data_IF_042764427857
#
_entry.id   IF_042764427857
#
_cell.length_a   1.000
_cell.length_b   1.000
_cell.length_c   1.000
_cell.angle_alpha   90.00
_cell.angle_beta   90.00
_cell.angle_gamma   90.00
#
_symmetry.space_group_name_H-M   'P 1'
#
loop_
_entity.id
_entity.type
_entity.pdbx_description
1 polymer ?
2 non-polymer ?
3 water ?
#
# COMPACT_ATOMS: atom_id res chain seq x y z
N UNK A 2 -5.43 8.00 11.41
CA UNK A 2 -4.43 9.08 11.28
C UNK A 2 -4.48 9.68 9.88
N UNK A 3 -3.30 10.23 9.41
CA UNK A 3 -3.13 10.80 8.07
C UNK A 3 -3.52 9.73 7.03
N UNK A 4 -4.58 9.95 6.32
CA UNK A 4 -5.02 8.95 5.36
C UNK A 4 -5.09 9.47 3.92
N UNK A 5 -4.54 8.65 3.03
CA UNK A 5 -4.48 8.94 1.62
C UNK A 5 -5.48 8.07 0.86
N UNK A 6 -5.98 8.60 -0.23
CA UNK A 6 -6.93 7.84 -0.97
C UNK A 6 -6.69 7.84 -2.46
N UNK A 7 -6.60 6.64 -2.99
CA UNK A 7 -6.41 6.47 -4.40
C UNK A 7 -7.40 5.44 -4.97
N UNK A 8 -7.81 5.62 -6.23
CA UNK A 8 -8.76 4.74 -6.92
C UNK A 8 -8.10 3.77 -7.91
N UNK A 9 -8.78 2.63 -8.14
CA UNK A 9 -8.21 1.67 -9.05
C UNK A 9 -9.23 0.91 -9.88
N UNK A 10 -9.11 1.03 -11.21
CA UNK A 10 -10.03 0.32 -12.12
C UNK A 10 -9.64 -1.14 -12.48
N UNK A 11 -10.63 -1.98 -12.31
CA UNK A 11 -10.41 -3.37 -12.59
C UNK A 11 -10.48 -3.69 -14.08
N UNK A 12 -9.38 -4.27 -14.54
CA UNK A 12 -9.32 -4.61 -15.92
C UNK A 12 -9.54 -6.06 -16.12
N UNK A 13 -10.13 -6.37 -17.26
CA UNK A 13 -10.37 -7.74 -17.71
C UNK A 13 -9.13 -8.59 -17.43
N UNK A 14 -7.93 -8.08 -17.77
CA UNK A 14 -6.71 -8.80 -17.49
C UNK A 14 -6.63 -9.25 -16.01
N UNK A 15 -7.04 -8.38 -15.10
CA UNK A 15 -7.01 -8.65 -13.66
C UNK A 15 -7.86 -9.79 -13.10
N UNK A 16 -8.86 -10.27 -13.88
CA UNK A 16 -9.70 -11.39 -13.43
C UNK A 16 -9.37 -12.76 -14.02
N UNK A 17 -9.69 -13.75 -13.23
CA UNK A 17 -9.45 -15.13 -13.57
C UNK A 17 -10.60 -15.69 -14.37
N UNK A 18 -10.49 -16.98 -14.71
CA UNK A 18 -11.51 -17.65 -15.46
C UNK A 18 -12.82 -17.65 -14.72
N UNK A 19 -12.79 -17.59 -13.40
CA UNK A 19 -13.96 -17.59 -12.53
C UNK A 19 -14.62 -16.29 -12.61
N UNK A 20 -13.96 -15.38 -13.32
CA UNK A 20 -14.45 -14.05 -13.60
C UNK A 20 -14.46 -13.02 -12.50
N UNK A 21 -13.48 -13.08 -11.59
CA UNK A 21 -13.34 -12.09 -10.53
C UNK A 21 -11.91 -11.78 -10.33
N UNK A 22 -11.66 -10.66 -9.75
CA UNK A 22 -10.32 -10.30 -9.53
C UNK A 22 -9.49 -11.46 -9.09
N UNK A 23 -8.26 -11.59 -9.65
CA UNK A 23 -7.28 -12.60 -9.27
C UNK A 23 -6.53 -11.90 -8.14
N UNK A 24 -6.46 -12.55 -6.97
CA UNK A 24 -5.89 -11.96 -5.76
C UNK A 24 -4.57 -11.24 -5.76
N UNK A 25 -3.60 -11.81 -6.46
CA UNK A 25 -2.33 -11.16 -6.45
C UNK A 25 -2.47 -9.71 -6.87
N UNK A 26 -3.41 -9.48 -7.75
CA UNK A 26 -3.59 -8.13 -8.23
C UNK A 26 -3.82 -7.11 -7.10
N UNK A 27 -4.54 -7.54 -6.06
CA UNK A 27 -4.82 -6.71 -4.90
C UNK A 27 -3.47 -6.29 -4.34
N UNK A 28 -2.62 -7.28 -4.10
CA UNK A 28 -1.26 -6.96 -3.62
C UNK A 28 -0.59 -5.88 -4.49
N UNK A 29 -0.59 -6.08 -5.82
CA UNK A 29 -0.08 -5.08 -6.73
C UNK A 29 -0.74 -3.73 -6.40
N UNK A 30 -2.06 -3.65 -6.32
CA UNK A 30 -2.59 -2.35 -6.04
C UNK A 30 -2.18 -1.74 -4.67
N UNK A 31 -2.01 -2.64 -3.67
CA UNK A 31 -1.63 -2.30 -2.31
C UNK A 31 -0.20 -1.69 -2.24
N UNK A 32 0.67 -2.37 -2.97
CA UNK A 32 2.02 -1.91 -3.01
C UNK A 32 1.98 -0.51 -3.63
N UNK A 33 1.04 -0.30 -4.56
CA UNK A 33 0.87 0.99 -5.24
C UNK A 33 0.43 2.04 -4.28
N UNK A 34 -0.66 1.70 -3.67
CA UNK A 34 -1.24 2.59 -2.69
C UNK A 34 -0.20 2.94 -1.61
N UNK A 35 0.57 1.94 -1.30
CA UNK A 35 1.55 2.08 -0.28
C UNK A 35 2.49 3.21 -0.54
N UNK A 36 3.10 3.09 -1.71
CA UNK A 36 4.07 4.08 -2.17
C UNK A 36 3.41 5.45 -2.34
N UNK A 37 2.21 5.39 -3.01
CA UNK A 37 1.39 6.57 -3.27
C UNK A 37 1.26 7.40 -2.00
N UNK A 38 1.10 6.68 -0.88
CA UNK A 38 0.93 7.32 0.40
C UNK A 38 2.05 8.26 0.72
N UNK A 39 3.25 7.70 0.64
CA UNK A 39 4.48 8.37 0.96
C UNK A 39 4.80 9.44 -0.03
N UNK A 40 4.40 9.19 -1.24
CA UNK A 40 4.75 10.21 -2.20
C UNK A 40 3.99 11.46 -1.92
N UNK A 41 2.68 11.21 -1.75
CA UNK A 41 1.66 12.20 -1.48
C UNK A 41 1.87 12.82 -0.11
N UNK A 42 2.80 12.22 0.61
CA UNK A 42 3.10 12.77 1.91
C UNK A 42 4.32 13.68 1.83
N UNK A 43 4.99 13.62 0.69
CA UNK A 43 6.14 14.49 0.52
C UNK A 43 7.46 13.76 0.51
N UNK A 44 7.47 12.45 0.49
CA UNK A 44 8.80 11.89 0.46
C UNK A 44 9.15 11.74 -0.99
N UNK A 45 10.38 12.04 -1.27
CA UNK A 45 10.88 11.94 -2.62
C UNK A 45 10.84 10.50 -3.08
N UNK A 46 11.04 10.32 -4.39
CA UNK A 46 11.04 9.02 -5.05
C UNK A 46 12.15 8.23 -4.50
N UNK A 47 12.00 6.88 -4.53
CA UNK A 47 13.03 6.00 -4.03
C UNK A 47 14.33 6.33 -4.74
N UNK A 48 14.21 6.38 -6.07
CA UNK A 48 15.27 6.71 -7.02
C UNK A 48 16.22 7.72 -6.42
N UNK A 49 15.61 8.77 -5.92
CA UNK A 49 16.28 9.85 -5.28
C UNK A 49 16.83 9.44 -3.91
N UNK A 50 15.97 8.91 -3.06
CA UNK A 50 16.38 8.53 -1.73
C UNK A 50 17.58 7.60 -1.60
N UNK A 51 17.67 6.74 -2.58
CA UNK A 51 18.76 5.78 -2.61
C UNK A 51 20.13 6.44 -2.88
N UNK A 52 20.05 7.63 -3.44
CA UNK A 52 21.22 8.41 -3.79
C UNK A 52 21.54 9.40 -2.67
N UNK A 53 20.49 9.83 -2.02
CA UNK A 53 20.79 10.77 -0.98
C UNK A 53 21.11 10.16 0.34
N UNK A 54 20.42 9.11 0.69
CA UNK A 54 20.72 8.54 1.97
C UNK A 54 20.58 7.05 1.98
N UNK A 55 20.70 6.50 0.80
CA UNK A 55 20.70 5.08 0.59
C UNK A 55 19.44 4.32 0.78
N UNK A 56 18.31 5.00 0.96
CA UNK A 56 17.10 4.24 1.12
C UNK A 56 16.59 3.75 -0.22
N UNK A 57 16.45 2.47 -0.32
CA UNK A 57 15.90 1.87 -1.55
C UNK A 57 14.37 1.97 -1.53
N UNK A 58 13.76 1.74 -0.39
CA UNK A 58 12.33 1.78 -0.36
C UNK A 58 11.86 1.19 0.94
N UNK A 59 10.66 0.57 0.88
CA UNK A 59 10.04 -0.05 2.03
C UNK A 59 9.52 -1.46 1.82
N UNK A 60 10.37 -2.41 2.17
CA UNK A 60 10.05 -3.79 2.05
C UNK A 60 9.03 -4.18 3.10
N UNK A 61 8.24 -5.18 2.69
CA UNK A 61 7.17 -5.79 3.44
C UNK A 61 7.73 -6.99 4.17
N UNK A 62 7.57 -7.05 5.48
CA UNK A 62 8.04 -8.21 6.28
C UNK A 62 6.84 -9.02 6.75
N UNK A 63 5.66 -8.39 6.74
CA UNK A 63 4.46 -9.08 7.16
C UNK A 63 3.14 -8.53 6.63
N UNK A 64 2.18 -9.40 6.48
CA UNK A 64 0.88 -8.93 6.03
C UNK A 64 -0.34 -9.82 6.38
N UNK A 65 -1.44 -9.19 6.79
CA UNK A 65 -2.69 -9.87 7.14
C UNK A 65 -3.69 -9.28 6.22
N UNK A 66 -4.13 -10.18 5.37
CA UNK A 66 -5.07 -9.93 4.31
C UNK A 66 -6.49 -10.54 4.46
N UNK A 67 -7.49 -9.73 4.06
CA UNK A 67 -8.86 -10.23 4.13
C UNK A 67 -9.75 -9.77 3.00
N UNK A 68 -10.28 -10.79 2.31
CA UNK A 68 -11.19 -10.65 1.18
C UNK A 68 -12.68 -10.81 1.55
N UNK A 69 -13.35 -9.66 1.76
CA UNK A 69 -14.74 -9.52 2.15
C UNK A 69 -15.78 -9.88 1.11
N UNK A 70 -15.57 -9.41 -0.12
CA UNK A 70 -16.51 -9.69 -1.21
C UNK A 70 -15.76 -9.50 -2.50
N UNK A 71 -16.32 -10.09 -3.55
CA UNK A 71 -15.75 -10.09 -4.87
C UNK A 71 -15.83 -8.77 -5.60
N UNK A 72 -14.92 -8.65 -6.59
CA UNK A 72 -14.84 -7.56 -7.54
C UNK A 72 -14.53 -8.05 -8.94
N UNK A 73 -14.75 -7.21 -9.96
CA UNK A 73 -14.51 -7.64 -11.34
C UNK A 73 -14.24 -6.49 -12.22
N UNK A 74 -13.86 -6.77 -13.43
CA UNK A 74 -13.57 -5.68 -14.30
C UNK A 74 -14.69 -4.69 -14.36
N UNK A 75 -14.24 -3.48 -14.54
CA UNK A 75 -15.11 -2.35 -14.63
C UNK A 75 -15.37 -1.70 -13.32
N UNK A 76 -15.32 -2.50 -12.32
CA UNK A 76 -15.48 -1.96 -11.01
C UNK A 76 -14.36 -1.01 -10.73
N UNK A 77 -14.71 0.02 -9.99
CA UNK A 77 -13.71 0.99 -9.65
C UNK A 77 -13.48 0.87 -8.18
N UNK A 78 -12.25 0.68 -7.79
CA UNK A 78 -11.92 0.53 -6.39
C UNK A 78 -11.36 1.79 -5.76
N UNK A 79 -11.66 1.90 -4.49
CA UNK A 79 -11.21 2.98 -3.69
C UNK A 79 -10.40 2.33 -2.63
N UNK A 80 -9.17 2.83 -2.49
CA UNK A 80 -8.20 2.36 -1.49
C UNK A 80 -7.71 3.44 -0.53
N UNK A 81 -8.13 3.26 0.75
CA UNK A 81 -7.81 4.12 1.88
C UNK A 81 -6.55 3.71 2.61
N UNK A 82 -5.49 4.52 2.50
CA UNK A 82 -4.28 4.17 3.19
C UNK A 82 -3.90 5.03 4.38
N UNK A 83 -3.31 4.43 5.40
CA UNK A 83 -2.88 5.20 6.56
C UNK A 83 -1.88 4.40 7.38
N UNK A 84 -1.11 5.13 8.17
CA UNK A 84 -0.14 4.51 9.03
C UNK A 84 -0.83 4.12 10.34
N UNK A 85 -0.94 2.82 10.59
CA UNK A 85 -1.61 2.45 11.79
C UNK A 85 -0.73 2.70 13.01
N UNK A 86 0.52 2.24 12.98
CA UNK A 86 1.42 2.44 14.10
C UNK A 86 2.88 2.44 13.68
N UNK A 87 3.64 3.29 14.37
CA UNK A 87 5.08 3.44 14.15
C UNK A 87 5.76 2.68 15.23
N UNK A 88 6.62 1.79 14.86
CA UNK A 88 7.30 0.97 15.85
C UNK A 88 8.69 1.48 15.95
N UNK A 89 9.70 0.66 15.72
CA UNK A 89 11.05 1.22 15.81
C UNK A 89 11.62 1.29 14.42
N UNK A 90 11.81 0.09 13.88
CA UNK A 90 12.30 -0.07 12.56
C UNK A 90 11.18 -0.47 11.64
N UNK A 91 9.99 -0.62 12.23
CA UNK A 91 8.81 -1.03 11.47
C UNK A 91 7.59 -0.10 11.57
N UNK A 92 6.58 -0.38 10.75
CA UNK A 92 5.42 0.47 10.79
C UNK A 92 4.22 -0.19 10.17
N UNK A 93 3.09 0.08 10.74
CA UNK A 93 1.90 -0.54 10.22
C UNK A 93 1.19 0.30 9.21
N UNK A 94 0.98 -0.30 8.04
CA UNK A 94 0.30 0.36 6.96
C UNK A 94 -1.01 -0.39 6.57
N UNK A 95 -2.08 0.30 6.84
CA UNK A 95 -3.38 -0.18 6.62
C UNK A 95 -4.02 0.42 5.41
N UNK A 96 -4.67 -0.48 4.75
CA UNK A 96 -5.35 -0.18 3.56
C UNK A 96 -6.67 -0.88 3.51
N UNK A 97 -7.67 -0.09 3.15
CA UNK A 97 -9.02 -0.53 3.01
C UNK A 97 -9.59 -0.22 1.63
N UNK A 98 -9.91 -1.31 0.97
CA UNK A 98 -10.46 -1.33 -0.38
C UNK A 98 -11.97 -1.48 -0.37
N UNK A 99 -12.61 -0.63 -1.18
CA UNK A 99 -14.03 -0.72 -1.29
C UNK A 99 -14.55 -0.32 -2.65
N UNK A 100 -15.79 -0.68 -2.87
CA UNK A 100 -16.40 -0.32 -4.13
C UNK A 100 -17.79 0.22 -3.99
N UNK A 101 -18.22 0.94 -5.00
CA UNK A 101 -19.54 1.52 -4.86
C UNK A 101 -20.65 0.86 -5.62
N UNK A 102 -21.72 0.58 -4.89
CA UNK A 102 -22.88 -0.01 -5.50
C UNK A 102 -23.61 1.14 -6.15
N UNK A 103 -24.36 0.88 -7.25
CA UNK A 103 -25.09 1.96 -7.93
C UNK A 103 -26.11 2.62 -7.03
N UNK A 104 -26.23 2.08 -5.84
CA UNK A 104 -27.13 2.62 -4.86
C UNK A 104 -26.37 3.65 -4.04
N UNK A 105 -25.15 3.93 -4.44
CA UNK A 105 -24.38 4.90 -3.69
C UNK A 105 -23.95 4.27 -2.39
N UNK A 106 -24.11 2.98 -2.29
CA UNK A 106 -23.69 2.33 -1.08
C UNK A 106 -22.23 1.92 -1.25
N UNK A 107 -21.45 2.02 -0.18
CA UNK A 107 -20.07 1.61 -0.30
C UNK A 107 -19.86 0.26 0.37
N UNK A 108 -19.35 -0.72 -0.38
CA UNK A 108 -19.11 -2.06 0.15
C UNK A 108 -17.63 -2.46 0.26
N UNK A 109 -17.24 -2.75 1.49
CA UNK A 109 -15.91 -3.19 1.78
C UNK A 109 -15.64 -4.44 0.97
N UNK A 110 -14.55 -4.36 0.19
CA UNK A 110 -14.20 -5.47 -0.66
C UNK A 110 -13.16 -6.33 0.03
N UNK A 111 -12.03 -5.63 0.38
CA UNK A 111 -10.86 -6.20 1.06
C UNK A 111 -10.06 -5.23 1.92
N UNK A 112 -9.34 -5.80 2.88
CA UNK A 112 -8.51 -5.04 3.79
C UNK A 112 -7.16 -5.71 4.05
N UNK A 113 -6.19 -4.95 4.49
CA UNK A 113 -4.90 -5.53 4.78
C UNK A 113 -3.98 -4.62 5.62
N UNK A 114 -3.23 -5.24 6.53
CA UNK A 114 -2.35 -4.49 7.33
C UNK A 114 -1.05 -5.05 6.96
N UNK A 115 -0.26 -4.21 6.38
CA UNK A 115 1.03 -4.70 6.02
C UNK A 115 1.97 -3.97 6.89
N UNK A 116 2.98 -4.78 7.32
CA UNK A 116 4.12 -4.36 8.13
C UNK A 116 5.35 -4.25 7.25
N UNK A 117 5.80 -3.02 7.15
CA UNK A 117 6.93 -2.66 6.34
C UNK A 117 8.02 -2.00 7.11
N UNK A 118 9.06 -1.72 6.40
CA UNK A 118 10.22 -1.07 6.99
C UNK A 118 10.85 -0.18 5.93
N UNK A 119 11.86 0.65 6.32
CA UNK A 119 12.58 1.48 5.36
C UNK A 119 13.89 0.76 5.26
N UNK A 120 14.38 0.51 4.04
CA UNK A 120 15.64 -0.23 4.02
C UNK A 120 16.70 0.26 3.08
N UNK A 121 17.85 -0.35 3.33
CA UNK A 121 19.04 -0.12 2.57
C UNK A 121 19.53 -1.46 2.04
N UNK A 122 20.38 -1.40 1.02
CA UNK A 122 20.97 -2.56 0.40
C UNK A 122 22.46 -2.43 0.56
N UNK A 123 22.99 -3.04 1.61
CA UNK A 123 24.43 -2.98 1.86
C UNK A 123 25.06 -4.01 0.96
N UNK A 124 25.14 -3.64 -0.31
CA UNK A 124 25.62 -4.54 -1.31
C UNK A 124 24.39 -5.38 -1.67
N UNK A 125 24.58 -6.68 -1.55
CA UNK A 125 23.56 -7.67 -1.85
C UNK A 125 22.54 -7.90 -0.74
N UNK A 126 22.96 -7.50 0.46
CA UNK A 126 22.18 -7.68 1.64
C UNK A 126 21.33 -6.50 2.01
N UNK A 127 19.99 -6.82 2.15
CA UNK A 127 18.89 -5.91 2.52
C UNK A 127 18.87 -5.69 4.04
N UNK A 128 18.81 -4.46 4.46
CA UNK A 128 18.85 -4.23 5.88
C UNK A 128 17.90 -3.13 6.30
N UNK A 129 17.14 -3.46 7.32
CA UNK A 129 16.22 -2.44 7.78
C UNK A 129 16.86 -1.33 8.62
N UNK A 130 16.20 -0.18 8.59
CA UNK A 130 16.64 0.96 9.35
C UNK A 130 15.52 1.53 10.20
N UNK A 131 15.97 2.22 11.22
CA UNK A 131 15.08 2.90 12.14
C UNK A 131 14.21 3.89 11.41
N UNK A 132 12.89 3.73 11.50
CA UNK A 132 12.14 4.74 10.77
C UNK A 132 12.74 6.15 10.95
N UNK A 133 13.01 6.80 9.80
CA UNK A 133 13.56 8.16 9.79
C UNK A 133 12.60 9.23 10.34
N UNK A 134 13.13 10.00 11.29
CA UNK A 134 12.40 11.06 11.98
C UNK A 134 11.65 11.96 11.03
N UNK A 135 12.43 12.56 10.15
CA UNK A 135 11.79 13.44 9.17
C UNK A 135 10.62 12.74 8.49
N UNK A 136 10.79 11.48 8.15
CA UNK A 136 9.74 10.81 7.47
C UNK A 136 8.54 10.93 8.31
N UNK A 137 8.67 10.42 9.54
CA UNK A 137 7.54 10.47 10.47
C UNK A 137 6.71 11.73 10.33
N UNK A 138 7.43 12.82 10.57
CA UNK A 138 6.95 14.19 10.51
C UNK A 138 6.15 14.53 9.26
N UNK A 139 6.64 14.17 8.07
CA UNK A 139 5.92 14.45 6.83
C UNK A 139 4.58 13.69 6.79
N UNK A 140 4.67 12.44 7.24
CA UNK A 140 3.54 11.57 7.25
C UNK A 140 2.47 11.97 8.23
N UNK A 141 2.89 12.79 9.19
CA UNK A 141 2.04 13.31 10.26
C UNK A 141 0.95 14.34 9.85
X LIG B 1 6.20 -9.63 11.61
X LIG B 1 6.28 -8.38 12.16
X LIG B 1 7.31 -7.58 12.25
X LIG B 1 8.42 -8.13 11.70
X LIG B 1 8.50 -9.38 11.14
X LIG B 1 7.34 -10.15 11.07
X LIG B 1 7.35 -11.35 10.52
X LIG B 1 9.76 -9.65 10.66
X LIG B 1 10.45 -8.54 10.97
X LIG B 1 9.70 -7.59 11.61
X LIG B 1 10.15 -6.30 12.12
X LIG B 1 11.15 -6.45 13.24
X LIG B 1 10.57 -7.07 14.40
X LIG B 1 11.60 -4.99 13.40
X LIG B 1 10.68 -4.08 14.00
X LIG B 1 11.26 -3.11 15.07
X LIG B 1 11.28 -3.83 16.38
X LIG B 1 12.70 -2.65 14.75
X LIG B 1 10.34 -1.93 15.17
X LIG B 1 11.76 -4.63 11.93
X LIG B 1 10.89 -5.59 11.20
X LIG B 1 13.21 -4.67 11.48
X LIG B 1 13.57 -6.04 11.25
X LIG B 1 14.94 -6.58 11.85
X LIG B 1 14.84 -8.06 11.95
X LIG B 1 15.13 -6.09 13.22
X LIG B 1 16.15 -6.15 11.00
X LIG B 1 16.89 -6.82 9.71
X LIG B 1 17.64 -5.72 9.01
X LIG B 1 17.92 -7.76 10.19
X LIG B 1 15.84 -7.66 8.81
X LIG B 1 14.76 -7.38 6.67
X LIG B 1 14.87 -6.87 8.11
X LIG B 1 16.15 -7.44 6.04
X LIG B 1 13.80 -6.53 5.81
X LIG B 1 14.46 -8.90 6.59
X LIG B 1 13.28 -9.26 7.33
X LIG B 1 14.03 -9.28 5.18
X LIG B 1 14.80 -9.06 4.23
X LIG B 1 12.69 -9.88 4.99
X LIG B 1 12.48 -10.34 3.59
X LIG B 1 12.13 -9.13 2.71
X LIG B 1 11.36 -9.53 1.43
X LIG B 1 11.70 -10.46 0.69
X LIG B 1 10.18 -8.70 1.14
X LIG B 1 9.46 -9.07 -0.08
X LIG B 1 9.95 -8.28 -1.30
X LIG B 1 10.18 -6.50 -1.00
X LIG B 1 8.98 -5.62 -2.00
X LIG B 1 8.08 -6.22 -2.70
X LIG B 1 9.02 -4.15 -1.95
X LIG B 1 8.10 -3.44 -2.71
X LIG B 1 8.12 -1.99 -2.72
X LIG B 1 9.11 -1.36 -1.90
X LIG B 1 9.09 0.01 -1.74
X LIG B 1 10.04 -2.10 -1.16
X LIG B 1 10.00 -3.52 -1.19
#
# INVERSE_FOLDING_TARGET
MARSITMQQRIEFGDCNPAGIVWYPNYHRWLDAASRNYFIKCGLPPWRQTVVERGIVGTPIVSCNASFVCTASYDDVLTIETCIKEWRRKSFVQRHSVSRTTPGGDVQLVMRADEIRVFAMNDGERLRAIEVPADYIELCS
BCA N1A C2A N3A C4A C5A C6A N6A N7A C8A N9A C1D C2D O2D C3D O3D P3D O7A O8A O9A C4D O4D C5D O5D P1A O1A O2A O3A P2A O4A O5A O6A CBP CCP CDP CEP CAP OAP C9P O9P N8P C7P C6P C5P O5P N4P C3P C2P S1P C1B O1B C2B C3B C4B C5B O2B C6B C7B
#
